data_IF_578228733562
#
_entry.id   IF_578228733562
#
_cell.length_a   1.000
_cell.length_b   1.000
_cell.length_c   1.000
_cell.angle_alpha   90.00
_cell.angle_beta   90.00
_cell.angle_gamma   90.00
#
_symmetry.space_group_name_H-M   'P 1'
#
loop_
_entity.id
_entity.type
_entity.pdbx_description
1 polymer ?
#
# COMPACT_ATOMS: atom_id res chain seq x y z
N UNK A 1 8.03 -6.09 2.60
CA UNK A 1 6.80 -6.52 2.73
C UNK A 1 6.08 -6.35 1.75
N UNK A 2 6.28 -5.02 1.45
CA UNK A 2 5.49 -4.95 -0.12
C UNK A 2 5.68 -5.72 -1.35
N UNK A 3 4.56 -6.07 -1.91
CA UNK A 3 5.33 -7.09 -3.26
C UNK A 3 5.65 -6.24 -4.56
N UNK A 4 6.11 -6.98 -5.61
CA UNK A 4 6.56 -6.60 -6.98
C UNK A 4 5.89 -5.63 -7.34
N UNK A 5 3.99 -5.95 -7.54
CA UNK A 5 2.96 -5.44 -8.24
C UNK A 5 2.43 -4.09 -7.14
N UNK A 6 3.29 -4.16 -6.32
CA UNK A 6 2.44 -2.98 -4.96
C UNK A 6 1.80 -2.98 -4.16
N UNK A 7 1.00 -4.53 -4.33
CA UNK A 7 0.16 -4.85 -2.73
C UNK A 7 0.89 -5.30 -1.56
N UNK A 8 0.21 -5.43 -0.50
CA UNK A 8 0.73 -5.24 0.97
C UNK A 8 -0.01 -6.47 1.40
N UNK A 9 0.87 -7.33 2.15
CA UNK A 9 0.14 -8.41 2.80
C UNK A 9 -0.35 -8.07 4.10
N UNK A 10 -0.62 -8.58 4.80
CA UNK A 10 -1.46 -9.09 6.09
C UNK A 10 -0.29 -8.76 7.32
N UNK A 11 0.50 -9.85 6.84
CA UNK A 11 1.47 -9.94 7.88
C UNK A 11 3.05 -10.24 7.27
N UNK A 12 4.02 -9.80 7.91
CA UNK A 12 5.36 -10.01 7.54
C UNK A 12 6.30 -10.48 8.61
N UNK A 13 7.67 -10.95 8.27
CA UNK A 13 7.81 -12.32 6.99
C UNK A 13 6.99 -13.08 7.18
N UNK A 14 6.67 -13.58 8.39
CA UNK A 14 5.89 -14.91 8.36
C UNK A 14 4.46 -14.87 7.86
N UNK A 15 4.11 -15.34 7.31
CA UNK A 15 2.57 -15.58 6.62
C UNK A 15 1.76 -16.94 6.74
N UNK A 16 0.65 -16.52 6.55
CA UNK A 16 -0.37 -18.10 6.73
C UNK A 16 -1.95 -17.67 5.78
N UNK A 17 -2.37 -18.76 5.10
CA UNK A 17 -3.46 -18.69 4.94
C UNK A 17 -3.82 -17.49 4.43
N UNK A 18 -4.76 -16.87 4.25
CA UNK A 18 -5.53 -15.21 3.60
C UNK A 18 -4.27 -14.27 4.47
N UNK A 19 -3.30 -14.08 4.95
CA UNK A 19 -2.62 -13.21 5.45
C UNK A 19 -1.54 -12.49 4.01
N UNK A 20 -1.27 -13.49 3.44
CA UNK A 20 -0.50 -13.40 2.39
C UNK A 20 -1.18 -12.55 1.06
N UNK A 21 -2.47 -12.37 1.40
CA UNK A 21 -3.15 -11.63 0.21
C UNK A 21 -3.05 -10.36 0.47
N UNK A 22 -3.15 -9.29 -0.84
CA UNK A 22 -3.20 -8.09 -0.89
C UNK A 22 -4.18 -7.52 0.16
N UNK A 23 -3.79 -6.72 1.33
CA UNK A 23 -5.00 -6.45 2.20
C UNK A 23 -5.42 -5.12 2.49
N UNK A 24 -6.53 -4.99 2.06
CA UNK A 24 -7.52 -3.60 2.27
C UNK A 24 -8.05 -3.74 3.35
N UNK A 25 -8.22 -4.83 4.22
CA UNK A 25 -8.97 -4.63 5.60
C UNK A 25 -8.51 -4.16 6.52
N UNK A 26 -9.33 -3.99 7.55
CA UNK A 26 -8.76 -3.31 8.57
C UNK A 26 -7.80 -1.84 8.20
N UNK A 27 -8.07 -1.24 7.03
CA UNK A 27 -7.71 -0.02 6.09
C UNK A 27 -5.84 -0.67 6.05
N UNK A 28 -5.53 -1.65 6.66
CA UNK A 28 -3.89 -2.13 6.71
C UNK A 28 -3.58 -1.52 5.44
N UNK A 29 -3.66 -2.01 4.31
CA UNK A 29 -2.47 -1.11 3.00
C UNK A 29 -3.27 0.27 3.15
N UNK A 30 -4.66 0.86 3.30
CA UNK A 30 -4.68 2.39 3.12
C UNK A 30 -3.47 3.38 4.02
N UNK A 31 -3.64 3.10 5.14
CA UNK A 31 -2.89 3.30 6.56
C UNK A 31 -1.37 3.53 6.37
N UNK A 32 -1.26 2.16 5.70
CA UNK A 32 0.53 2.00 5.13
C UNK A 32 1.25 2.87 4.37
N UNK A 33 0.15 3.06 2.99
CA UNK A 33 0.60 4.00 2.26
C UNK A 33 0.35 5.55 2.53
N UNK A 34 -0.79 5.86 3.54
CA UNK A 34 -0.88 7.13 3.96
C UNK A 34 0.13 7.77 4.84
N UNK A 35 0.74 6.64 5.54
CA UNK A 35 2.04 6.84 6.53
C UNK A 35 3.34 7.37 5.43
N UNK A 36 3.60 6.69 4.13
CA UNK A 36 4.44 6.11 3.30
C UNK A 36 4.43 7.86 2.61
N UNK A 37 3.20 8.38 2.01
CA UNK A 37 3.24 9.69 1.15
C UNK A 37 3.59 10.54 2.18
N UNK A 38 3.14 10.80 3.69
CA UNK A 38 2.63 11.92 4.62
C UNK A 38 4.40 11.74 5.44
N UNK A 39 5.09 10.55 5.33
CA UNK A 39 7.05 10.69 5.17
C UNK A 39 7.81 11.24 4.14
N UNK A 40 7.16 10.75 3.26
CA UNK A 40 8.15 11.19 1.66
C UNK A 40 7.77 12.92 1.31
N UNK A 41 6.26 13.11 1.81
CA UNK A 41 6.28 14.67 1.48
C UNK A 41 6.71 15.41 2.51
N UNK A 42 7.53 14.86 3.48
CA UNK A 42 7.83 15.66 5.13
C UNK A 42 6.50 16.46 5.63
N UNK A 43 5.12 16.09 5.76
CA UNK A 43 4.20 16.62 5.71
C UNK A 43 4.08 16.41 7.43
N UNK A 44 3.92 17.17 8.35
CA UNK A 44 3.67 16.72 9.77
C UNK A 44 3.32 15.40 10.28
N UNK A 45 3.64 15.09 11.39
CA UNK A 45 4.91 15.25 12.18
C UNK A 45 6.48 15.15 11.60
N UNK A 46 6.43 14.49 10.27
CA UNK A 46 7.86 14.09 9.97
C UNK A 46 8.73 15.20 9.47
N UNK A 47 8.40 16.39 9.79
CA UNK A 47 9.42 17.40 9.01
C UNK A 47 11.15 17.34 9.50
N UNK A 48 11.27 16.55 10.47
CA UNK A 48 12.30 16.06 11.24
C UNK A 48 13.98 15.39 10.33
N UNK A 49 14.62 14.52 10.94
CA UNK A 49 15.36 14.09 10.75
C UNK A 49 15.64 12.37 10.42
N UNK A 50 13.92 12.07 11.07
CA UNK A 50 13.90 10.79 11.17
C UNK A 50 13.65 10.15 9.23
N UNK A 51 14.26 11.05 8.38
CA UNK A 51 14.25 10.54 7.29
C UNK A 51 15.45 10.95 6.24
N UNK A 52 15.90 10.52 5.51
CA UNK A 52 16.92 11.35 4.85
C UNK A 52 16.28 11.10 3.42
N UNK A 53 16.89 11.85 2.14
CA UNK A 53 16.45 12.19 0.89
C UNK A 53 16.07 10.67 -0.09
N UNK A 54 16.93 9.69 0.09
CA UNK A 54 17.21 8.43 -0.66
C UNK A 54 15.92 7.90 0.25
N UNK A 55 15.61 7.22 1.69
CA UNK A 55 14.47 7.17 1.76
C UNK A 55 12.79 7.42 1.61
N UNK A 56 13.22 8.92 1.42
CA UNK A 56 11.99 9.56 1.04
C UNK A 56 11.44 9.22 -0.42
N UNK A 57 12.36 9.43 -1.49
CA UNK A 57 11.95 8.48 -2.65
C UNK A 57 11.78 7.18 -3.11
N UNK A 58 12.38 6.03 -2.21
CA UNK A 58 11.91 5.29 -2.04
C UNK A 58 10.31 4.89 -1.09
N UNK A 59 10.14 5.63 -0.26
CA UNK A 59 9.02 5.67 0.04
C UNK A 59 7.72 6.71 -0.95
N UNK A 60 8.37 7.01 -1.82
CA UNK A 60 7.59 7.91 -2.70
C UNK A 60 7.34 6.85 -3.55
N UNK A 61 8.23 5.85 -4.52
CA UNK A 61 8.12 4.80 -5.45
C UNK A 61 7.51 3.65 -4.72
N UNK A 62 7.18 3.52 -3.64
CA UNK A 62 6.34 2.46 -2.71
C UNK A 62 5.14 2.76 -2.94
N UNK A 63 5.06 4.37 -2.59
CA UNK A 63 3.68 4.67 -2.56
C UNK A 63 2.79 4.57 -4.12
N UNK A 64 3.34 5.16 -4.81
CA UNK A 64 3.29 4.75 -6.62
C UNK A 64 3.00 3.53 -6.90
N UNK A 65 3.96 2.65 -7.21
CA UNK A 65 3.47 1.19 -7.20
C UNK A 65 1.66 0.95 -6.19
N UNK A 66 2.01 1.32 -4.71
CA UNK A 66 0.57 1.08 -4.64
C UNK A 66 -0.65 1.52 -4.75
N UNK A 67 -0.30 2.72 -5.59
CA UNK A 67 -1.45 3.67 -6.58
C UNK A 67 -1.55 2.89 -7.83
N UNK A 68 -0.94 2.21 -7.73
CA UNK A 68 -1.24 1.43 -9.51
C UNK A 68 -1.43 0.00 -9.21
N UNK A 69 -1.84 -0.92 -7.86
CA UNK A 69 -2.17 -2.05 -7.31
C UNK A 69 -3.58 -1.68 -7.01
N UNK A 70 -3.77 -0.68 -6.31
CA UNK A 70 -5.07 -0.04 -5.92
C UNK A 70 -6.11 -0.11 -7.36
N UNK A 71 -5.54 0.43 -8.54
CA UNK A 71 -6.59 0.93 -9.75
C UNK A 71 -6.61 -0.95 -10.64
N UNK A 72 -5.17 -1.76 -10.16
CA UNK A 72 -5.29 -2.80 -10.73
C UNK A 72 -6.49 -4.05 -10.34
N UNK A 73 -6.44 -3.27 -9.09
CA UNK A 73 -7.30 -4.33 -8.31
C UNK A 73 -9.12 -3.69 -8.24
N UNK A 74 -9.44 -2.97 -8.75
CA UNK A 74 -10.59 -2.33 -8.55
C UNK A 74 -11.93 -3.30 -9.44
N UNK A 75 -12.66 -3.93 -8.87
CA UNK A 75 -13.85 -4.55 -9.27
C UNK A 75 -14.68 -3.82 -10.16
N UNK A 76 -14.44 -4.60 -11.53
CA UNK A 76 -15.28 -4.42 -12.52
C UNK A 76 -16.57 -4.89 -12.50
N UNK A 77 -17.75 -4.33 -12.13
CA UNK A 77 -18.83 -5.08 -12.53
C UNK A 77 -20.08 -4.55 -13.77
N UNK A 78 -20.03 -5.72 -14.45
CA UNK A 78 -21.69 -5.17 -15.63
C UNK A 78 -20.36 -4.21 -16.82
N UNK A 79 -18.82 -3.57 -16.55
CA UNK A 79 -18.16 -2.94 -17.66
C UNK A 79 -18.06 -1.67 -16.50
N UNK A 80 -18.77 -1.73 -15.81
CA UNK A 80 -18.77 -0.14 -14.77
C UNK A 80 -17.57 -0.44 -13.49
N UNK A 81 -17.03 0.43 -12.79
CA UNK A 81 -15.83 0.19 -11.97
C UNK A 81 -16.84 0.82 -10.34
N UNK A 82 -16.43 -0.53 -9.55
CA UNK A 82 -17.22 -0.24 -8.57
C UNK A 82 -16.25 -0.06 -7.24
N UNK A 83 -15.91 -1.18 -6.46
CA UNK A 83 -15.14 -0.96 -5.14
C UNK A 83 -14.07 -2.08 -5.08
N UNK A 84 -13.77 -2.01 -3.65
CA UNK A 84 -12.81 -2.85 -3.35
C UNK A 84 -13.40 -4.38 -2.56
N UNK A 85 -12.55 -5.49 -2.47
CA UNK A 85 -12.98 -6.75 -1.54
C UNK A 85 -12.03 -5.96 -0.66
N UNK A 86 -11.90 -6.50 0.69
CA UNK A 86 -11.29 -7.02 1.72
C UNK A 86 -9.92 -7.51 1.53
N UNK A 87 -9.73 -8.52 1.01
CA UNK A 87 -8.11 -8.70 0.51
C UNK A 87 -8.18 -9.30 -0.63
N UNK A 88 -7.19 -9.17 -1.72
CA UNK A 88 -6.50 -9.92 -3.32
C UNK A 88 -5.57 -10.99 -2.88
N UNK A 89 -5.72 -11.70 -3.96
CA UNK A 89 -4.66 -12.39 -4.16
C UNK A 89 -3.46 -11.87 -4.78
N UNK A 90 -2.25 -12.08 -4.46
CA UNK A 90 -0.89 -11.21 -4.29
C UNK A 90 -0.38 -10.79 -6.32
#
# INVERSE_FOLDING_TARGET
AQYPNGGWPQFWPEMRDYQIHITYNDDAMVNTMTLLRDMAEQKEPYQGDLTDEALRQRMQTAFNKGIECILATQIVADGELTVWGQQYDE
#
